data_IF_834380226123
#
_entry.id   IF_834380226123
#
_cell.length_a   1.000
_cell.length_b   1.000
_cell.length_c   1.000
_cell.angle_alpha   90.00
_cell.angle_beta   90.00
_cell.angle_gamma   90.00
#
_symmetry.space_group_name_H-M   'P 1'
#
loop_
_entity.id
_entity.type
_entity.pdbx_description
1 polymer ?
#
# COMPACT_ATOMS: atom_id res chain seq x y z
N UNK A 1 10.34 -22.68 -8.85
CA UNK A 1 10.02 -21.49 -8.09
C UNK A 1 8.39 -22.09 -7.13
N UNK A 2 8.39 -21.48 -6.10
CA UNK A 2 6.90 -22.23 -5.63
C UNK A 2 7.24 -21.61 -3.93
N UNK A 3 6.64 -22.21 -3.14
CA UNK A 3 6.76 -22.52 -1.82
C UNK A 3 7.74 -23.07 -1.13
N UNK A 4 8.29 -24.49 -1.97
CA UNK A 4 9.67 -24.61 -1.32
C UNK A 4 10.83 -23.73 -1.92
N UNK A 5 11.26 -23.28 -2.91
CA UNK A 5 12.16 -21.76 -2.61
C UNK A 5 11.24 -20.59 -1.53
N UNK A 6 10.36 -20.69 -1.49
CA UNK A 6 9.86 -19.57 -0.50
C UNK A 6 10.47 -19.69 0.92
N UNK A 7 10.00 -20.92 1.19
CA UNK A 7 10.31 -21.49 2.71
C UNK A 7 11.63 -21.87 2.92
N UNK A 8 12.46 -22.11 2.44
CA UNK A 8 13.89 -22.54 2.27
C UNK A 8 15.17 -21.68 1.77
N UNK A 9 15.14 -20.78 0.59
CA UNK A 9 15.87 -20.11 -0.11
C UNK A 9 16.88 -19.11 1.19
N UNK A 10 16.07 -18.29 1.95
CA UNK A 10 16.69 -17.58 2.72
C UNK A 10 17.80 -18.65 3.77
N UNK A 11 17.56 -20.03 4.32
CA UNK A 11 18.21 -20.54 4.59
C UNK A 11 19.20 -20.99 3.68
N UNK A 12 19.15 -21.58 2.78
CA UNK A 12 19.74 -21.77 1.95
C UNK A 12 21.23 -20.95 1.91
N UNK A 13 20.84 -19.72 1.20
CA UNK A 13 21.81 -18.50 1.02
C UNK A 13 21.97 -18.32 2.25
N UNK A 14 21.98 -18.39 3.59
CA UNK A 14 22.99 -18.19 4.59
C UNK A 14 23.58 -19.09 4.84
N UNK A 15 23.54 -20.42 4.82
CA UNK A 15 24.61 -21.20 5.08
C UNK A 15 25.47 -21.44 4.22
N UNK A 16 25.31 -21.09 2.74
CA UNK A 16 26.00 -20.98 1.45
C UNK A 16 26.94 -19.72 1.96
N UNK A 17 26.87 -18.61 2.66
CA UNK A 17 27.73 -17.61 2.83
C UNK A 17 28.44 -17.94 4.25
N UNK A 18 27.55 -18.81 5.33
CA UNK A 18 28.44 -19.04 6.86
C UNK A 18 29.64 -20.13 6.40
N UNK A 19 29.24 -21.31 5.73
CA UNK A 19 29.70 -22.38 5.27
C UNK A 19 30.61 -22.45 4.26
N UNK A 20 30.67 -21.54 3.28
CA UNK A 20 31.21 -21.26 1.95
C UNK A 20 30.31 -22.48 0.69
N UNK A 21 29.35 -23.36 1.13
CA UNK A 21 28.64 -23.57 0.02
C UNK A 21 27.50 -24.51 0.82
N UNK A 22 26.16 -24.29 0.44
CA UNK A 22 24.91 -25.55 0.90
C UNK A 22 24.97 -26.58 -0.48
N UNK A 23 24.60 -27.55 0.12
CA UNK A 23 24.45 -28.70 -0.97
C UNK A 23 22.94 -29.36 0.17
N UNK A 24 22.39 -29.91 -0.72
CA UNK A 24 20.70 -30.20 0.25
C UNK A 24 19.94 -31.06 -1.44
N UNK A 25 19.54 -31.82 -0.79
CA UNK A 25 18.02 -32.66 -1.71
C UNK A 25 17.13 -31.64 -1.68
N UNK A 26 16.29 -31.77 -2.74
CA UNK A 26 14.69 -31.07 -2.63
C UNK A 26 13.98 -31.11 -4.04
N UNK A 27 13.04 -30.40 -3.89
CA UNK A 27 12.37 -30.69 -5.24
C UNK A 27 11.78 -29.25 -6.16
N UNK A 28 11.53 -29.19 -7.03
CA UNK A 28 10.94 -28.14 -7.42
C UNK A 28 9.58 -28.70 -8.44
N UNK A 29 9.07 -27.20 -9.00
CA UNK A 29 8.45 -27.30 -10.10
C UNK A 29 8.94 -26.58 -11.16
N UNK A 30 8.65 -27.29 -12.48
CA UNK A 30 8.97 -26.91 -13.53
C UNK A 30 8.01 -26.04 -13.93
N UNK A 31 8.05 -25.54 -15.68
CA UNK A 31 7.38 -24.64 -16.46
C UNK A 31 6.08 -25.32 -16.89
N UNK A 32 6.47 -26.53 -17.40
CA UNK A 32 4.41 -27.55 -17.56
C UNK A 32 4.21 -27.69 -16.47
N UNK A 33 4.68 -27.36 -15.02
CA UNK A 33 3.68 -27.65 -13.74
C UNK A 33 4.15 -29.25 -13.11
N UNK A 34 5.35 -29.66 -13.27
CA UNK A 34 5.88 -31.12 -12.95
C UNK A 34 6.94 -31.06 -12.12
N UNK A 35 6.93 -31.92 -10.82
CA UNK A 35 7.63 -32.14 -10.10
C UNK A 35 9.11 -32.43 -10.34
N UNK A 36 9.95 -32.07 -10.36
CA UNK A 36 11.04 -32.27 -10.55
C UNK A 36 12.23 -32.60 -8.88
N UNK A 37 12.85 -33.90 -9.03
CA UNK A 37 13.36 -33.66 -7.31
C UNK A 37 15.12 -33.29 -7.62
N UNK A 38 15.81 -33.15 -7.02
CA UNK A 38 16.87 -32.14 -7.21
C UNK A 38 18.09 -31.93 -6.39
N UNK A 39 19.08 -32.61 -6.23
CA UNK A 39 19.88 -32.08 -5.68
C UNK A 39 20.64 -30.90 -5.93
N UNK A 40 20.57 -29.74 -4.97
CA UNK A 40 21.04 -28.13 -5.31
C UNK A 40 22.55 -27.80 -4.39
N UNK A 41 23.13 -27.54 -4.81
CA UNK A 41 24.25 -26.85 -4.80
C UNK A 41 24.58 -25.14 -4.76
N UNK A 42 24.70 -24.58 -3.83
CA UNK A 42 24.82 -22.99 -4.08
C UNK A 42 26.13 -22.68 -3.23
N UNK A 43 26.75 -21.71 -4.25
CA UNK A 43 27.96 -21.23 -3.69
C UNK A 43 27.98 -19.50 -3.27
N UNK A 44 28.53 -18.84 -2.16
CA UNK A 44 28.49 -17.67 -2.81
C UNK A 44 29.46 -16.85 -3.71
N UNK A 45 29.71 -15.94 -4.46
CA UNK A 45 30.37 -15.07 -5.43
C UNK A 45 30.65 -14.24 -4.75
N UNK A 46 31.92 -13.52 -4.80
CA UNK A 46 32.71 -12.61 -4.62
C UNK A 46 33.46 -11.31 -5.74
N UNK A 47 33.30 -9.92 -5.37
CA UNK A 47 33.80 -9.20 -5.90
C UNK A 47 35.76 -9.62 -6.42
N UNK A 48 35.88 -10.00 -7.41
CA UNK A 48 37.23 -9.90 -7.75
C UNK A 48 37.99 -11.09 -6.37
N UNK A 49 37.81 -11.84 -5.70
CA UNK A 49 38.58 -12.89 -4.86
C UNK A 49 37.35 -12.90 -3.36
N UNK A 50 37.91 -13.51 -2.64
CA UNK A 50 37.19 -14.14 -1.23
C UNK A 50 37.26 -13.11 -0.51
N UNK A 51 38.30 -11.60 -0.72
CA UNK A 51 38.58 -11.06 0.71
C UNK A 51 37.76 -9.90 0.38
N UNK A 52 36.69 -9.76 -0.75
CA UNK A 52 36.10 -8.72 -1.06
C UNK A 52 34.57 -8.78 -0.86
N UNK A 53 33.74 -7.47 -0.62
CA UNK A 53 31.99 -7.79 -0.42
C UNK A 53 31.83 -8.98 -1.43
N UNK A 54 30.98 -9.60 -0.84
CA UNK A 54 29.83 -10.85 -1.19
C UNK A 54 29.06 -9.91 -2.57
N UNK A 55 28.83 -10.61 -3.56
CA UNK A 55 27.96 -9.59 -4.84
C UNK A 55 26.94 -10.62 -5.31
N UNK A 56 27.15 -11.90 -4.85
CA UNK A 56 25.96 -12.66 -5.27
C UNK A 56 25.85 -14.46 -4.71
N UNK A 57 25.52 -15.39 -5.55
CA UNK A 57 25.41 -16.61 -5.24
C UNK A 57 25.31 -17.29 -6.40
N UNK A 58 26.12 -18.00 -6.75
CA UNK A 58 26.34 -19.47 -8.15
C UNK A 58 24.85 -21.17 -7.32
N UNK A 59 24.31 -21.28 -8.09
CA UNK A 59 23.21 -22.31 -7.90
C UNK A 59 23.60 -23.21 -9.01
N UNK A 60 23.86 -24.44 -9.04
CA UNK A 60 24.03 -25.76 -9.65
C UNK A 60 22.54 -26.38 -8.83
N UNK A 61 21.64 -27.00 -10.07
CA UNK A 61 21.05 -28.49 -10.15
C UNK A 61 20.97 -29.20 -10.66
N UNK A 62 21.11 -30.23 -9.81
CA UNK A 62 21.03 -31.73 -10.75
C UNK A 62 19.62 -32.88 -10.84
N UNK A 63 19.31 -32.86 -11.72
CA UNK A 63 17.76 -33.70 -11.43
C UNK A 63 18.26 -35.33 -10.71
N UNK A 64 17.62 -35.39 -10.17
CA UNK A 64 17.63 -37.00 -9.16
C UNK A 64 16.58 -38.22 -9.66
N UNK A 65 16.49 -39.36 -9.69
CA UNK A 65 15.14 -40.10 -9.95
C UNK A 65 15.07 -40.33 -8.14
N UNK A 66 15.87 -40.30 -7.22
CA UNK A 66 15.41 -40.66 -5.72
C UNK A 66 14.06 -39.63 -5.55
N UNK A 67 12.80 -39.80 -4.87
CA UNK A 67 11.63 -38.99 -4.22
C UNK A 67 12.15 -38.09 -3.37
N UNK A 68 11.91 -37.08 -3.25
CA UNK A 68 12.27 -36.21 -2.41
C UNK A 68 11.26 -35.20 -1.68
N UNK A 69 10.91 -35.75 -0.25
CA UNK A 69 9.65 -35.15 0.04
C UNK A 69 10.15 -33.67 1.08
N UNK A 70 9.63 -32.86 0.86
CA UNK A 70 9.95 -31.15 1.69
C UNK A 70 8.86 -30.75 2.20
N UNK A 71 8.11 -31.36 3.84
CA UNK A 71 6.88 -30.84 3.98
C UNK A 71 6.82 -28.97 3.95
N UNK A 72 5.69 -28.90 3.10
CA UNK A 72 5.50 -27.10 3.33
C UNK A 72 4.84 -27.13 4.98
N UNK A 73 5.66 -26.05 5.45
CA UNK A 73 4.89 -25.31 6.90
C UNK A 73 4.06 -24.55 6.98
N UNK A 74 2.99 -24.79 7.49
CA UNK A 74 2.27 -23.54 7.86
C UNK A 74 2.44 -22.14 7.82
N UNK A 75 3.73 -21.61 8.33
CA UNK A 75 4.00 -20.30 8.26
C UNK A 75 4.24 -20.00 6.37
N UNK A 76 4.58 -21.04 5.79
CA UNK A 76 4.96 -20.67 4.40
C UNK A 76 3.67 -20.35 3.96
N UNK A 77 2.65 -21.07 4.01
CA UNK A 77 1.12 -20.65 3.68
C UNK A 77 0.66 -19.36 3.85
N UNK A 78 1.06 -18.94 4.72
CA UNK A 78 0.73 -17.83 5.71
C UNK A 78 1.27 -16.55 4.61
N UNK A 79 2.65 -16.67 4.48
CA UNK A 79 3.93 -15.98 3.97
C UNK A 79 3.43 -15.38 2.98
N UNK A 80 3.33 -16.50 1.55
CA UNK A 80 2.81 -16.84 0.53
C UNK A 80 1.56 -16.07 0.39
N UNK A 81 0.35 -16.51 1.32
CA UNK A 81 -0.50 -15.20 1.35
C UNK A 81 -0.43 -13.92 1.76
N UNK A 82 0.38 -13.61 2.27
CA UNK A 82 0.96 -12.15 2.86
C UNK A 82 1.18 -11.81 1.11
N UNK A 83 2.19 -12.19 0.57
CA UNK A 83 2.93 -11.81 -0.47
C UNK A 83 2.13 -11.54 -1.96
N UNK A 84 1.04 -12.63 -1.99
CA UNK A 84 0.17 -12.39 -3.08
C UNK A 84 -1.11 -11.26 -2.55
N UNK A 85 -1.16 -11.18 -1.39
CA UNK A 85 -2.24 -9.67 -1.20
C UNK A 85 -1.47 -8.77 -1.08
N UNK A 86 -0.23 -8.78 -0.82
CA UNK A 86 0.83 -7.49 -0.65
C UNK A 86 -0.01 -7.06 0.90
N UNK A 87 0.09 -7.49 1.51
CA UNK A 87 -0.90 -6.87 2.96
C UNK A 87 -0.03 -6.56 3.44
N UNK A 88 0.90 -6.64 4.24
CA UNK A 88 2.04 -5.47 4.69
C UNK A 88 1.75 -3.51 3.92
N UNK A 89 1.48 -3.68 2.63
CA UNK A 89 0.76 -2.08 2.19
C UNK A 89 -0.40 -1.74 2.82
N UNK A 90 -1.39 -2.31 3.26
CA UNK A 90 -2.68 -2.25 3.89
C UNK A 90 -2.47 -0.77 5.45
N UNK A 91 -1.14 -1.08 5.68
CA UNK A 91 -0.91 0.08 6.64
C UNK A 91 -1.60 1.18 5.99
N UNK A 92 -1.38 1.59 4.70
CA UNK A 92 -1.70 3.17 3.90
C UNK A 92 -3.35 3.20 4.16
N UNK A 93 -4.15 2.19 4.18
CA UNK A 93 -5.49 2.64 4.39
C UNK A 93 -5.90 2.04 5.64
N UNK A 94 -5.53 1.37 6.56
CA UNK A 94 -5.86 1.00 8.07
C UNK A 94 -5.76 2.27 8.72
N UNK A 95 -4.33 2.99 8.16
CA UNK A 95 -4.28 4.07 9.62
C UNK A 95 -5.12 5.67 9.19
N UNK A 96 -5.04 5.37 8.06
CA UNK A 96 -6.53 6.89 7.70
C UNK A 96 -7.82 6.56 8.36
N UNK A 97 -7.98 5.30 8.06
CA UNK A 97 -9.45 5.11 9.04
C UNK A 97 -9.05 4.79 10.39
N UNK A 98 -8.07 4.64 11.16
CA UNK A 98 -7.74 5.13 12.75
C UNK A 98 -7.65 6.93 12.82
N UNK A 99 -7.03 7.60 12.31
CA UNK A 99 -7.64 9.08 11.82
C UNK A 99 -9.28 9.35 12.03
N UNK A 100 -9.87 9.08 11.18
CA UNK A 100 -11.25 8.99 11.21
C UNK A 100 -12.12 8.85 12.37
N UNK A 101 -11.60 7.52 13.16
CA UNK A 101 -11.81 6.85 14.41
C UNK A 101 -11.46 7.91 15.44
N UNK A 102 -10.43 8.39 15.26
CA UNK A 102 -8.98 9.38 16.54
C UNK A 102 -9.97 10.72 16.20
N UNK A 103 -10.40 11.45 15.38
CA UNK A 103 -11.48 12.36 15.10
C UNK A 103 -12.26 12.19 15.97
N UNK A 104 -13.21 11.08 15.32
CA UNK A 104 -14.53 11.09 15.70
C UNK A 104 -14.75 11.02 17.32
N UNK A 105 -14.02 10.58 18.00
CA UNK A 105 -14.12 10.31 19.71
C UNK A 105 -13.48 11.78 20.30
N UNK A 106 -12.47 11.98 19.79
CA UNK A 106 -11.98 13.44 20.19
C UNK A 106 -13.05 13.85 20.37
N UNK A 107 -13.25 14.33 18.92
CA UNK A 107 -14.73 15.30 18.73
C UNK A 107 -16.27 15.47 19.50
N UNK A 108 -15.87 13.78 20.07
CA UNK A 108 -17.32 13.91 20.98
C UNK A 108 -17.91 13.21 19.91
N UNK A 109 -17.63 13.16 18.30
CA UNK A 109 -18.98 12.57 17.59
C UNK A 109 -19.67 11.50 17.58
N UNK A 110 -21.08 11.44 17.55
CA UNK A 110 -22.13 10.22 17.66
C UNK A 110 -21.07 8.96 16.69
N UNK A 111 -20.62 7.59 17.18
CA UNK A 111 -20.32 6.69 16.51
C UNK A 111 -20.90 5.27 16.48
N UNK A 112 -20.43 4.75 15.90
CA UNK A 112 -20.52 3.03 16.14
C UNK A 112 -19.62 2.41 16.15
N UNK A 113 -18.92 2.42 17.23
CA UNK A 113 -17.44 1.31 16.86
C UNK A 113 -17.57 -0.21 16.86
N UNK A 114 -18.98 -0.88 16.41
CA UNK A 114 -19.12 -1.69 16.18
C UNK A 114 -19.38 -2.06 14.34
N UNK A 115 -19.81 -0.65 13.91
CA UNK A 115 -19.59 -0.74 12.04
C UNK A 115 -18.07 -0.13 12.35
N UNK A 116 -17.37 0.63 12.85
CA UNK A 116 -15.93 0.91 12.89
C UNK A 116 -14.98 -0.23 12.62
N UNK A 117 -15.45 -1.26 13.47
CA UNK A 117 -14.81 -2.57 13.16
C UNK A 117 -14.59 -3.08 11.73
N UNK A 118 -16.40 -3.25 11.64
CA UNK A 118 -16.66 -3.91 10.06
C UNK A 118 -16.08 -2.87 9.04
N UNK A 119 -16.00 -1.55 9.14
CA UNK A 119 -15.24 -0.93 7.84
C UNK A 119 -13.66 -1.36 7.71
N UNK A 120 -13.07 -1.05 9.27
CA UNK A 120 -11.65 -0.95 9.04
C UNK A 120 -11.82 -2.63 8.17
N UNK A 121 -12.29 -3.70 8.38
CA UNK A 121 -12.20 -5.15 8.10
C UNK A 121 -12.86 -5.01 6.50
N UNK A 122 -13.81 -4.17 6.07
CA UNK A 122 -13.76 -4.12 4.96
C UNK A 122 -12.78 -3.26 3.63
N UNK A 123 -12.56 -2.29 4.25
CA UNK A 123 -11.40 -1.73 3.43
C UNK A 123 -10.36 -2.43 3.68
N UNK A 124 -9.88 -2.97 4.56
CA UNK A 124 -8.67 -4.15 4.45
C UNK A 124 -8.85 -5.38 3.18
N UNK A 125 -10.07 -5.60 3.40
CA UNK A 125 -10.20 -6.54 2.50
C UNK A 125 -10.17 -6.11 0.39
N UNK A 126 -11.08 -4.61 0.95
CA UNK A 126 -10.82 -4.04 -0.47
C UNK A 126 -9.46 -3.57 -0.96
N UNK A 127 -8.92 -3.44 -0.12
CA UNK A 127 -7.05 -2.70 -0.37
C UNK A 127 -6.51 -4.32 -0.71
N UNK A 128 -6.82 -5.27 -0.40
CA UNK A 128 -6.20 -6.49 -0.57
C UNK A 128 -6.92 -7.03 -2.15
N UNK A 129 -8.06 -6.83 -2.44
CA UNK A 129 -8.77 -7.24 -3.64
C UNK A 129 -7.56 -6.32 -4.64
N UNK A 130 -7.82 -4.78 -4.56
CA UNK A 130 -7.16 -4.21 -5.41
C UNK A 130 -5.99 -4.22 -5.80
N UNK A 131 -4.81 -5.03 -4.71
CA UNK A 131 -3.13 -5.29 -4.86
C UNK A 131 -3.64 -6.53 -5.74
N UNK A 132 -4.35 -7.52 -5.06
CA UNK A 132 -4.61 -8.58 -6.55
C UNK A 132 -4.86 -8.66 -7.67
N UNK A 133 -6.21 -7.42 -7.84
CA UNK A 133 -6.13 -6.60 -9.30
C UNK A 133 -4.67 -6.50 -9.62
N UNK A 134 -4.37 -5.44 -9.43
CA UNK A 134 -3.00 -5.18 -9.61
C UNK A 134 -2.08 -5.70 -10.58
N UNK A 135 -1.46 -7.24 -9.83
CA UNK A 135 -0.67 -7.89 -9.92
C UNK A 135 -1.16 -8.86 -11.35
N UNK A 136 -2.42 -8.62 -11.35
CA UNK A 136 -2.86 -9.89 -12.13
C UNK A 136 -3.30 -9.06 -13.43
N UNK A 137 -3.34 -7.20 -13.33
CA UNK A 137 -3.37 -6.89 -15.14
C UNK A 137 -2.13 -6.84 -15.14
N UNK A 138 -0.87 -6.21 -14.25
CA UNK A 138 0.10 -5.56 -14.39
C UNK A 138 1.21 -7.33 -15.30
N UNK A 139 0.45 -8.29 -14.54
CA UNK A 139 1.03 -9.68 -15.64
C UNK A 139 0.54 -9.99 -17.13
N UNK A 140 -0.92 -9.68 -17.03
CA UNK A 140 -1.37 -9.80 -18.22
C UNK A 140 -1.15 -8.44 -19.30
N UNK A 141 -0.40 -7.20 -19.04
CA UNK A 141 0.38 -6.33 -19.58
C UNK A 141 1.48 -6.25 -19.87
N UNK A 142 2.08 -7.87 -19.73
CA UNK A 142 3.97 -8.07 -19.21
C UNK A 142 4.36 -6.59 -18.78
N UNK A 143 4.23 -6.44 -18.03
CA UNK A 143 5.00 -5.01 -16.96
C UNK A 143 5.64 -6.11 -16.00
N UNK A 144 5.09 -6.49 -15.55
CA UNK A 144 6.27 -7.31 -14.67
C UNK A 144 7.07 -8.62 -15.80
N UNK A 145 6.83 -8.68 -16.78
CA UNK A 145 7.95 -9.94 -17.49
C UNK A 145 9.32 -8.93 -17.81
N UNK A 146 8.46 -7.39 -18.19
CA UNK A 146 9.22 -6.51 -19.05
C UNK A 146 10.44 -5.69 -17.81
N UNK A 147 9.85 -5.77 -16.29
CA UNK A 147 10.87 -5.49 -15.60
C UNK A 147 11.82 -6.58 -14.94
N UNK A 148 12.93 -6.41 -15.78
CA UNK A 148 13.85 -7.33 -15.59
C UNK A 148 15.22 -6.66 -15.29
N UNK A 149 15.33 -4.95 -14.60
CA UNK A 149 15.75 -4.47 -13.97
C UNK A 149 15.65 -4.96 -12.55
N UNK A 150 16.16 -5.10 -11.60
CA UNK A 150 16.76 -5.45 -9.58
C UNK A 150 15.21 -5.01 -8.95
N UNK A 151 14.81 -6.59 -8.35
CA UNK A 151 13.52 -6.34 -7.32
C UNK A 151 13.46 -5.58 -6.75
N UNK A 152 13.37 -4.57 -6.13
CA UNK A 152 13.19 -4.35 -4.70
C UNK A 152 12.13 -4.63 -3.76
N UNK A 153 12.51 -4.43 -2.79
CA UNK A 153 10.91 -5.33 -2.18
C UNK A 153 9.85 -4.55 -1.98
N UNK A 154 10.14 -3.13 -2.35
CA UNK A 154 8.68 -1.97 -2.14
C UNK A 154 7.99 -1.65 -3.47
N UNK A 155 8.71 -1.94 -4.80
CA UNK A 155 8.68 -1.97 -5.79
C UNK A 155 8.49 -3.59 -7.42
N UNK A 156 7.83 -2.63 -8.09
CA UNK A 156 8.03 -4.46 -8.70
C UNK A 156 6.83 -5.05 -9.00
N UNK A 157 5.56 -5.01 -8.31
CA UNK A 157 4.58 -6.29 -8.34
C UNK A 157 4.73 -7.02 -6.69
N UNK A 158 3.93 -8.09 -6.42
CA UNK A 158 4.44 -8.98 -5.67
C UNK A 158 4.88 -10.10 -6.20
N UNK A 159 5.34 -9.93 -7.14
CA UNK A 159 5.65 -11.24 -8.45
C UNK A 159 5.06 -12.49 -8.10
N UNK A 160 3.90 -12.70 -7.61
CA UNK A 160 3.82 -13.80 -6.72
C UNK A 160 3.14 -15.18 -8.13
N UNK A 161 2.88 -14.50 -9.03
CA UNK A 161 2.70 -15.57 -10.42
C UNK A 161 3.89 -15.68 -10.96
N UNK A 162 5.19 -14.70 -11.11
CA UNK A 162 6.36 -15.14 -11.88
C UNK A 162 7.08 -16.28 -10.58
N UNK A 163 6.60 -15.84 -9.43
CA UNK A 163 7.41 -16.92 -8.74
C UNK A 163 6.65 -18.42 -8.47
N UNK A 164 5.88 -18.46 -8.91
CA UNK A 164 4.76 -20.00 -9.04
C UNK A 164 4.13 -19.53 -7.93
N UNK A 165 4.15 -18.93 -6.76
CA UNK A 165 3.19 -18.85 -5.47
C UNK A 165 1.19 -19.31 -5.81
N UNK A 166 0.76 -18.21 -7.04
CA UNK A 166 -0.78 -18.31 -7.90
C UNK A 166 -0.91 -18.32 -9.05
N UNK A 167 -1.37 -18.93 -9.58
CA UNK A 167 -1.84 -19.35 -11.07
C UNK A 167 -2.29 -17.78 -11.73
N UNK A 168 -2.36 -16.92 -12.54
CA UNK A 168 -3.12 -16.24 -12.62
C UNK A 168 -4.27 -16.54 -13.32
N UNK A 169 -5.32 -17.69 -13.17
CA UNK A 169 -6.61 -17.58 -13.17
C UNK A 169 -7.19 -17.70 -11.52
N UNK A 170 -5.79 -18.11 -10.69
CA UNK A 170 -6.07 -17.47 -8.78
C UNK A 170 -6.27 -16.68 -8.40
N UNK A 171 -5.30 -16.00 -9.50
CA UNK A 171 -4.85 -14.37 -8.92
C UNK A 171 -5.76 -13.54 -9.31
N UNK A 172 -6.80 -13.49 -10.24
CA UNK A 172 -8.32 -13.10 -10.73
C UNK A 172 -9.27 -13.66 -9.83
N UNK A 173 -9.59 -15.10 -9.63
CA UNK A 173 -10.57 -15.87 -8.71
C UNK A 173 -10.33 -14.87 -7.10
N UNK A 174 -9.32 -14.96 -7.06
CA UNK A 174 -8.90 -15.01 -5.62
C UNK A 174 -9.61 -12.90 -5.43
N UNK A 175 -9.21 -12.31 -6.46
CA UNK A 175 -9.55 -10.77 -6.50
C UNK A 175 -11.03 -10.78 -6.54
N UNK A 176 -11.49 -11.42 -7.48
CA UNK A 176 -13.01 -11.47 -7.61
C UNK A 176 -13.51 -11.74 -6.01
N UNK A 177 -13.17 -12.35 -5.52
CA UNK A 177 -14.00 -13.12 -4.03
C UNK A 177 -13.65 -12.14 -3.31
N UNK A 178 -12.59 -11.38 -3.51
CA UNK A 178 -12.31 -10.41 -2.26
C UNK A 178 -13.12 -8.98 -2.39
N UNK A 179 -13.41 -9.07 -3.68
CA UNK A 179 -14.04 -8.00 -4.28
C UNK A 179 -15.63 -8.14 -3.52
N UNK A 180 -16.09 -9.63 -3.79
CA UNK A 180 -17.01 -9.65 -3.60
C UNK A 180 -17.79 -9.34 -1.72
N UNK A 181 -16.70 -9.92 -1.24
CA UNK A 181 -16.84 -10.47 0.28
C UNK A 181 -16.78 -8.63 0.52
N UNK A 182 -16.17 -7.49 0.45
CA UNK A 182 -15.95 -6.13 0.28
C UNK A 182 -17.37 -5.60 -0.14
N UNK A 183 -17.96 -6.05 -0.93
CA UNK A 183 -19.08 -5.40 -1.47
C UNK A 183 -20.05 -5.79 -0.44
N UNK A 184 -20.42 -7.51 -0.03
CA UNK A 184 -20.97 -7.60 1.10
C UNK A 184 -20.89 -7.10 1.95
N UNK A 185 -19.88 -6.72 2.39
CA UNK A 185 -19.64 -6.27 4.18
C UNK A 185 -19.91 -4.76 3.83
N UNK A 186 -20.34 -3.98 3.02
CA UNK A 186 -20.32 -2.72 2.47
C UNK A 186 -21.55 -2.97 2.26
N UNK A 187 -22.59 -3.22 1.85
CA UNK A 187 -23.63 -3.91 1.01
C UNK A 187 -24.53 -4.01 2.69
N UNK A 188 -23.99 -4.67 3.71
CA UNK A 188 -24.13 -4.69 5.24
C UNK A 188 -24.15 -3.16 6.20
N UNK A 189 -23.06 -2.68 6.17
CA UNK A 189 -23.15 -1.51 6.43
C UNK A 189 -24.02 0.02 6.16
N UNK A 190 -24.20 -0.18 5.14
CA UNK A 190 -25.54 0.85 3.80
C UNK A 190 -26.65 0.19 4.54
N UNK A 191 -27.00 -1.43 4.84
CA UNK A 191 -28.56 -1.37 5.46
C UNK A 191 -28.52 -0.64 6.88
N UNK A 192 -27.62 -0.81 7.66
CA UNK A 192 -26.95 -0.27 8.90
C UNK A 192 -27.31 1.47 8.99
N UNK A 193 -26.56 1.73 7.99
CA UNK A 193 -26.45 3.38 7.76
C UNK A 193 -27.94 3.86 7.27
N UNK A 194 -28.77 3.26 6.49
CA UNK A 194 -29.75 3.43 6.52
C UNK A 194 -30.94 3.56 7.65
N UNK A 195 -30.81 3.19 8.17
CA UNK A 195 -31.74 3.12 9.91
C UNK A 195 -30.86 4.66 10.96
N UNK A 196 -30.60 4.71 10.19
CA UNK A 196 -29.84 6.11 10.80
C UNK A 196 -30.47 7.33 10.28
N UNK A 197 -30.62 8.79 11.31
CA UNK A 197 -30.99 9.56 10.47
C UNK A 197 -29.98 10.48 9.54
N UNK A 198 -30.27 10.73 8.59
CA UNK A 198 -29.54 11.80 7.33
C UNK A 198 -29.39 10.52 6.07
N UNK A 199 -28.70 11.05 5.06
CA UNK A 199 -28.19 10.55 4.02
C UNK A 199 -26.72 10.04 4.01
N UNK A 200 -26.39 9.27 5.11
CA UNK A 200 -25.29 8.58 5.30
C UNK A 200 -25.36 6.75 4.27
N UNK A 201 -26.60 6.78 3.72
CA UNK A 201 -26.39 5.32 2.99
C UNK A 201 -25.89 6.22 1.36
N UNK A 202 -26.58 7.17 0.59
CA UNK A 202 -25.87 7.48 -0.24
C UNK A 202 -24.48 7.84 -0.57
N UNK A 203 -24.08 8.22 0.69
CA UNK A 203 -22.58 8.75 0.96
C UNK A 203 -21.56 7.43 0.49
N UNK A 204 -22.11 6.57 1.40
CA UNK A 204 -21.40 5.23 1.42
C UNK A 204 -21.25 4.46 0.12
N UNK A 205 -23.01 4.75 -0.62
CA UNK A 205 -22.74 4.34 -1.91
C UNK A 205 -21.85 4.98 -2.76
N UNK A 206 -22.05 6.25 -2.74
CA UNK A 206 -21.14 7.05 -3.44
C UNK A 206 -19.69 7.36 -3.29
N UNK A 207 -19.08 7.06 -2.31
CA UNK A 207 -17.83 6.95 -1.67
C UNK A 207 -17.19 5.45 -2.17
N UNK A 208 -18.60 4.12 -1.60
CA UNK A 208 -17.84 3.02 -2.49
C UNK A 208 -17.57 2.50 -3.57
N UNK A 209 -18.53 3.49 -4.57
CA UNK A 209 -18.53 2.65 -5.51
C UNK A 209 -17.35 3.11 -6.61
N UNK A 210 -16.64 4.95 -6.02
CA UNK A 210 -15.96 5.34 -6.82
C UNK A 210 -14.54 4.79 -5.76
N UNK A 211 -14.31 4.27 -5.01
CA UNK A 211 -13.37 3.86 -4.67
C UNK A 211 -13.12 2.01 -5.60
N UNK A 212 -14.40 1.21 -5.77
CA UNK A 212 -14.26 0.20 -6.33
C UNK A 212 -13.85 1.02 -7.73
N UNK A 213 -13.90 1.81 -8.44
CA UNK A 213 -13.75 2.22 -9.50
C UNK A 213 -12.46 2.48 -10.22
N UNK A 214 -12.38 3.34 -9.31
CA UNK A 214 -10.44 4.14 -9.13
C UNK A 214 -10.07 2.97 -8.86
N UNK A 215 -10.02 2.12 -7.35
CA UNK A 215 -9.10 0.92 -7.97
C UNK A 215 -9.28 -0.22 -8.75
N UNK A 216 -10.26 -0.45 -9.08
CA UNK A 216 -10.04 -1.61 -10.49
C UNK A 216 -9.78 -0.92 -11.99
N UNK A 217 -10.44 0.47 -11.77
CA UNK A 217 -9.65 0.92 -13.10
C UNK A 217 -8.20 1.14 -13.04
N UNK A 218 -7.91 1.63 -12.04
CA UNK A 218 -6.25 2.10 -12.05
C UNK A 218 -5.22 1.28 -12.72
N UNK A 219 -5.45 0.01 -12.83
CA UNK A 219 -4.92 -0.86 -13.66
C UNK A 219 -5.65 -1.64 -15.04
N UNK A 220 -6.79 -1.74 -14.72
CA UNK A 220 -7.84 -2.42 -15.72
C UNK A 220 -7.94 -1.65 -16.98
N UNK A 221 -8.04 -2.20 -18.24
CA UNK A 221 -9.11 -1.59 -19.44
C UNK A 221 -10.39 -1.32 -18.81
N UNK A 222 -10.61 -0.33 -19.95
CA UNK A 222 -10.26 0.20 -20.79
C UNK A 222 -9.60 1.67 -20.00
N UNK A 223 -9.56 2.35 -18.96
CA UNK A 223 -9.14 3.40 -18.09
C UNK A 223 -7.61 3.25 -18.01
N UNK A 224 -7.47 2.06 -17.33
CA UNK A 224 -5.96 1.79 -17.23
C UNK A 224 -5.11 3.41 -16.62
N UNK A 225 -5.91 4.26 -15.85
CA UNK A 225 -5.84 4.92 -15.51
C UNK A 225 -3.83 6.04 -14.84
N UNK A 226 -3.21 4.24 -14.46
CA UNK A 226 -2.25 4.12 -13.84
C UNK A 226 -0.99 4.58 -15.35
N UNK A 227 -1.61 4.61 -16.45
CA UNK A 227 -0.96 4.63 -18.15
C UNK A 227 -1.62 6.19 -18.31
N UNK A 228 -1.97 6.74 -17.31
CA UNK A 228 -2.44 7.80 -18.36
C UNK A 228 -1.86 9.53 -17.30
N UNK A 229 -0.61 9.30 -17.40
CA UNK A 229 -0.12 10.83 -16.87
C UNK A 229 -0.11 11.48 -16.28
N UNK A 230 -0.30 10.72 -15.20
CA UNK A 230 -0.92 11.75 -13.74
C UNK A 230 -2.37 11.55 -12.74
N UNK A 231 -2.83 10.50 -13.86
CA UNK A 231 -4.59 10.28 -13.38
C UNK A 231 -4.28 8.90 -12.41
N UNK A 232 -3.33 8.38 -12.34
CA UNK A 232 -2.86 6.94 -11.41
C UNK A 232 -2.91 7.24 -10.27
N UNK A 233 -1.93 8.61 -10.13
CA UNK A 233 -1.43 9.50 -9.01
C UNK A 233 -2.51 10.06 -8.22
N UNK A 234 -3.08 10.83 -9.25
CA UNK A 234 -4.83 11.53 -8.62
C UNK A 234 -5.40 10.34 -8.16
N UNK A 235 -5.77 9.43 -8.56
CA UNK A 235 -6.29 8.33 -8.41
C UNK A 235 -6.37 7.64 -7.05
N UNK A 236 -4.94 7.42 -6.51
CA UNK A 236 -4.47 6.85 -5.31
C UNK A 236 -4.75 8.20 -4.36
N UNK A 237 -4.41 9.35 -4.59
CA UNK A 237 -4.27 10.34 -3.85
C UNK A 237 -5.56 10.13 -3.51
N UNK A 238 -7.07 10.26 -3.96
CA UNK A 238 -8.40 10.38 -4.05
C UNK A 238 -8.82 9.01 -2.97
N UNK A 239 -8.40 7.89 -3.59
CA UNK A 239 -9.11 6.90 -3.16
C UNK A 239 -8.47 6.11 -1.56
N UNK A 240 -7.43 6.53 -1.27
CA UNK A 240 -5.99 6.42 0.03
C UNK A 240 -6.73 8.03 1.05
N UNK A 241 -6.93 8.85 0.06
CA UNK A 241 -7.32 10.15 1.23
C UNK A 241 -8.67 10.62 1.40
N UNK A 242 -9.63 11.89 1.04
CA UNK A 242 -10.88 12.00 0.97
C UNK A 242 -11.47 10.75 0.88
N UNK A 243 -11.78 9.99 -0.19
CA UNK A 243 -12.75 9.38 -0.35
C UNK A 243 -12.80 8.28 0.80
N UNK A 244 -11.36 7.71 1.36
CA UNK A 244 -11.44 6.87 2.17
C UNK A 244 -11.92 7.07 3.46
N UNK A 245 -11.58 8.57 3.62
CA UNK A 245 -11.60 9.42 4.98
C UNK A 245 -13.31 9.57 5.35
N UNK A 246 -13.76 10.16 3.83
CA UNK A 246 -15.28 10.43 3.77
C UNK A 246 -16.41 9.32 4.17
N UNK A 247 -15.95 7.59 3.25
CA UNK A 247 -16.47 6.76 3.17
C UNK A 247 -16.71 6.02 4.64
N UNK A 248 -15.39 6.35 5.50
CA UNK A 248 -15.52 6.01 6.45
C UNK A 248 -16.34 6.55 7.44
N UNK A 249 -15.84 7.94 7.32
CA UNK A 249 -17.02 8.91 8.16
C UNK A 249 -18.39 8.31 8.41
N UNK A 250 -18.91 8.20 6.97
CA UNK A 250 -20.47 7.74 6.03
C UNK A 250 -21.07 6.30 6.85
N UNK A 251 -19.81 5.37 6.88
CA UNK A 251 -20.15 3.63 7.35
C UNK A 251 -20.36 4.30 9.04
N UNK A 252 -19.32 5.21 9.79
CA UNK A 252 -19.38 5.38 11.30
C UNK A 252 -20.38 6.04 11.58
N UNK A 253 -21.02 7.29 11.22
CA UNK A 253 -21.49 8.10 12.28
C UNK A 253 -22.87 8.01 12.19
N UNK A 254 -23.40 8.08 13.27
CA UNK A 254 -24.91 7.98 13.82
C UNK A 254 -25.51 8.99 13.95
N UNK A 255 -24.93 10.19 13.39
CA UNK A 255 -26.10 11.41 12.84
C UNK A 255 -26.01 11.81 11.11
N UNK A 256 -26.80 13.28 10.81
CA UNK A 256 -26.92 13.24 9.26
C UNK A 256 -25.16 14.01 9.47
N UNK A 257 -24.37 13.30 8.57
CA UNK A 257 -23.13 13.57 8.04
C UNK A 257 -23.07 15.04 7.08
N UNK A 258 -24.20 14.85 6.50
CA UNK A 258 -24.25 16.10 5.20
C UNK A 258 -24.80 17.63 5.96
N UNK A 259 -25.41 17.48 7.97
CA UNK A 259 -25.50 18.62 7.92
C UNK A 259 -24.86 19.76 8.13
N UNK A 260 -24.50 20.38 7.48
CA UNK A 260 -23.45 21.78 7.28
C UNK A 260 -22.91 22.68 8.24
N UNK A 261 -23.82 22.48 9.01
CA UNK A 261 -23.50 22.82 10.50
C UNK A 261 -24.88 22.87 11.44
N UNK A 262 -24.46 21.58 12.22
CA UNK A 262 -24.84 21.55 13.40
C UNK A 262 -25.08 22.77 14.65
N UNK A 263 -25.66 23.05 15.63
CA UNK A 263 -25.86 23.58 16.19
C UNK A 263 -24.84 23.95 17.24
N UNK A 264 -23.99 23.91 16.79
CA UNK A 264 -22.28 23.87 17.35
C UNK A 264 -21.48 24.37 16.61
N UNK A 265 -21.66 24.69 15.45
CA UNK A 265 -20.93 25.18 14.24
C UNK A 265 -20.06 23.82 13.76
N UNK A 266 -20.26 22.68 13.89
CA UNK A 266 -19.17 21.52 13.13
C UNK A 266 -19.14 20.93 11.94
N UNK A 267 -18.32 21.48 11.19
CA UNK A 267 -18.67 20.33 9.81
C UNK A 267 -18.01 19.38 9.72
N UNK A 268 -18.52 17.85 10.12
CA UNK A 268 -17.58 16.81 10.08
C UNK A 268 -17.72 16.41 8.79
N UNK A 269 -18.48 16.93 7.84
CA UNK A 269 -18.00 16.37 6.19
C UNK A 269 -17.10 16.88 6.21
N UNK A 270 -16.63 18.49 5.99
CA UNK A 270 -15.80 18.51 5.49
C UNK A 270 -14.26 18.24 6.40
N UNK A 271 -14.48 18.00 7.84
CA UNK A 271 -13.00 17.61 8.34
C UNK A 271 -12.86 16.58 7.75
N UNK A 272 -13.53 15.61 7.75
CA UNK A 272 -13.22 14.24 7.03
C UNK A 272 -12.28 14.40 5.68
N UNK A 273 -12.98 15.24 4.75
CA UNK A 273 -12.57 15.69 3.61
C UNK A 273 -10.93 16.10 3.68
N UNK A 274 -10.85 16.80 4.95
CA UNK A 274 -9.38 17.43 5.03
C UNK A 274 -8.47 16.90 5.46
N UNK A 275 -9.07 15.76 6.50
CA UNK A 275 -8.12 14.88 7.18
C UNK A 275 -7.44 14.13 5.57
N UNK A 276 -8.30 13.77 5.00
CA UNK A 276 -7.84 13.00 3.77
C UNK A 276 -7.10 13.46 3.34
N UNK A 277 -6.97 14.61 2.93
CA UNK A 277 -6.39 15.65 1.99
C UNK A 277 -4.70 15.23 1.94
N UNK A 278 -4.00 15.33 3.52
CA UNK A 278 -2.60 14.74 3.98
C UNK A 278 -2.13 13.66 3.51
N UNK A 279 -3.39 12.77 4.20
CA UNK A 279 -3.06 11.27 4.07
C UNK A 279 -2.66 10.52 2.55
N UNK A 280 -3.44 11.20 1.86
CA UNK A 280 -3.53 10.73 0.55
C UNK A 280 -2.27 11.21 -0.54
N UNK A 281 -1.91 12.38 -0.19
CA UNK A 281 -0.97 13.10 -0.79
C UNK A 281 0.38 12.23 -0.38
N UNK A 282 0.63 12.06 1.24
CA UNK A 282 1.32 10.97 1.26
C UNK A 282 1.67 9.62 0.96
N UNK A 283 0.01 8.93 0.69
CA UNK A 283 -0.16 7.57 -0.29
C UNK A 283 0.52 7.83 -1.41
N UNK A 284 0.08 8.99 -1.71
CA UNK A 284 0.66 9.28 -3.09
C UNK A 284 2.18 9.27 -3.64
N UNK A 285 2.66 10.15 -2.39
CA UNK A 285 4.27 10.05 -2.70
C UNK A 285 4.78 8.73 -2.72
N UNK A 286 4.35 7.93 -2.24
CA UNK A 286 4.42 6.37 -2.00
C UNK A 286 4.56 5.68 -3.15
N UNK A 287 3.49 5.91 -3.42
CA UNK A 287 3.56 5.07 -5.05
C UNK A 287 4.40 5.51 -5.80
N UNK A 288 4.36 7.47 -6.22
CA UNK A 288 5.43 8.14 -6.58
C UNK A 288 6.84 7.68 -6.29
N UNK A 289 7.33 7.43 -5.50
CA UNK A 289 8.74 6.91 -5.27
C UNK A 289 8.70 5.76 -5.47
N UNK A 290 7.85 4.20 -5.67
CA UNK A 290 7.88 3.30 -6.03
C UNK A 290 7.88 3.35 -7.66
N UNK A 291 7.56 4.21 -8.46
CA UNK A 291 7.53 4.40 -9.54
C UNK A 291 9.02 4.67 -10.19
N UNK A 292 10.15 5.00 -9.55
CA UNK A 292 11.29 5.25 -9.88
C UNK A 292 12.20 4.26 -10.39
N UNK A 293 12.60 3.37 -9.31
CA UNK A 293 13.01 1.79 -9.79
C UNK A 293 12.40 1.24 -11.07
N UNK A 294 10.88 1.80 -11.33
CA UNK A 294 10.29 0.73 -12.34
C UNK A 294 10.02 1.53 -13.70
N UNK A 295 10.16 2.70 -14.24
CA UNK A 295 10.42 3.54 -15.01
C UNK A 295 10.55 3.28 -16.02
N UNK A 296 11.51 2.70 -15.89
CA UNK A 296 12.19 1.98 -17.60
C UNK A 296 11.75 0.60 -17.82
N UNK A 297 10.86 -0.22 -17.45
CA UNK A 297 9.97 -1.27 -17.52
C UNK A 297 8.77 -0.97 -17.91
N UNK A 298 8.28 0.45 -16.81
CA UNK A 298 6.99 0.49 -16.97
C UNK A 298 6.64 1.72 -19.07
N UNK A 299 7.90 1.93 -18.78
CA UNK A 299 8.14 2.94 -20.04
C UNK A 299 7.55 1.76 -21.26
N UNK A 300 8.13 0.46 -20.80
CA UNK A 300 7.96 -0.31 -22.36
C UNK A 300 6.72 -1.04 -22.81
N UNK A 301 5.86 -0.56 -21.58
CA UNK A 301 4.39 -1.92 -21.66
C UNK A 301 3.39 -0.45 -21.65
N UNK A 302 3.84 1.13 -21.71
CA UNK A 302 3.18 1.97 -22.13
C UNK A 302 2.46 2.55 -21.18
N UNK A 303 2.98 2.13 -19.77
CA UNK A 303 2.60 1.80 -18.04
C UNK A 303 3.29 3.61 -18.05
N UNK A 304 2.36 4.82 -18.67
CA UNK A 304 3.41 6.25 -18.89
C UNK A 304 2.44 7.10 -17.45
N UNK A 305 2.99 6.97 -16.44
CA UNK A 305 3.01 7.70 -15.28
C UNK A 305 3.49 8.69 -15.12
N UNK A 306 3.59 9.40 -13.57
CA UNK A 306 4.36 10.50 -14.06
C UNK A 306 5.55 10.34 -14.03
N UNK A 307 6.27 9.34 -13.41
CA UNK A 307 7.71 9.38 -13.35
C UNK A 307 8.13 8.66 -14.82
N UNK A 308 7.44 8.12 -15.49
CA UNK A 308 7.72 7.67 -17.13
C UNK A 308 7.96 9.15 -17.72
N UNK A 309 6.76 9.76 -17.64
CA UNK A 309 6.32 11.51 -18.82
C UNK A 309 7.11 12.08 -18.02
N UNK A 310 7.82 12.68 -17.07
CA UNK A 310 8.96 13.38 -16.63
C UNK A 310 10.12 13.32 -16.41
N UNK A 311 10.43 12.04 -15.96
CA UNK A 311 11.59 11.31 -16.39
C UNK A 311 12.02 11.93 -14.51
N UNK A 312 12.92 10.59 -13.98
CA UNK A 312 13.59 10.66 -12.55
C UNK A 312 14.12 11.81 -11.76
N UNK A 313 14.47 12.55 -12.84
CA UNK A 313 14.84 14.13 -12.26
C UNK A 313 14.41 15.18 -12.35
N UNK A 314 12.61 15.21 -13.12
CA UNK A 314 12.25 16.13 -12.55
C UNK A 314 10.80 15.69 -11.52
N UNK A 315 10.84 14.54 -11.39
CA UNK A 315 10.13 13.72 -10.61
C UNK A 315 10.39 14.07 -9.02
N UNK A 316 11.85 14.22 -8.68
CA UNK A 316 12.01 14.30 -7.26
C UNK A 316 11.38 15.59 -7.28
N UNK A 317 11.40 16.60 -7.91
CA UNK A 317 10.29 17.75 -7.20
C UNK A 317 9.18 17.41 -7.56
N UNK A 318 8.19 16.93 -8.27
CA UNK A 318 6.86 16.44 -7.86
C UNK A 318 7.02 15.81 -6.44
N UNK A 319 7.66 14.91 -6.02
CA UNK A 319 7.72 14.24 -4.79
C UNK A 319 7.30 15.88 -3.88
N UNK A 320 8.64 16.22 -3.87
CA UNK A 320 9.00 17.66 -3.13
C UNK A 320 7.62 18.28 -3.04
N UNK A 321 6.92 18.85 -4.04
CA UNK A 321 5.40 19.65 -4.23
C UNK A 321 4.25 19.01 -3.61
N UNK A 322 4.01 17.20 -3.49
CA UNK A 322 2.95 16.88 -3.04
C UNK A 322 3.32 16.88 -1.69
N UNK A 323 4.55 16.37 -1.04
CA UNK A 323 4.90 17.02 0.26
C UNK A 323 4.53 18.04 0.47
N UNK A 324 4.79 19.45 0.33
CA UNK A 324 4.65 20.90 0.75
C UNK A 324 3.15 20.99 0.51
N UNK A 325 2.26 20.02 -0.46
CA UNK A 325 1.19 19.38 -0.77
C UNK A 325 0.17 19.10 0.58
N UNK A 326 0.67 18.56 1.47
CA UNK A 326 0.57 17.54 2.34
C UNK A 326 0.69 18.33 3.84
N UNK A 327 1.64 19.34 4.21
CA UNK A 327 2.43 20.03 4.47
C UNK A 327 1.48 21.63 5.21
N UNK A 328 1.12 21.59 3.98
CA UNK A 328 0.03 23.11 3.63
C UNK A 328 -1.34 22.38 3.79
N UNK A 329 -2.24 21.03 3.90
CA UNK A 329 -2.72 20.87 3.86
C UNK A 329 -3.46 20.68 5.32
N UNK A 330 -2.58 19.75 5.68
CA UNK A 330 -2.35 19.60 7.41
C UNK A 330 -2.16 21.09 8.69
N UNK A 331 -1.74 22.14 7.74
CA UNK A 331 -1.67 23.46 8.51
C UNK A 331 -3.22 23.65 8.43
N UNK A 332 -3.78 24.16 6.77
CA UNK A 332 -5.00 24.32 6.84
C UNK A 332 -6.44 23.33 7.92
N UNK A 333 -5.90 21.97 7.81
CA UNK A 333 -6.73 21.14 8.53
C UNK A 333 -6.70 22.01 10.50
N UNK A 334 -5.91 21.89 10.54
CA UNK A 334 -5.46 23.13 12.03
C UNK A 334 -6.47 24.27 12.28
N UNK A 335 -6.23 25.17 10.99
CA UNK A 335 -6.61 26.48 10.58
C UNK A 335 -8.38 26.04 10.58
N UNK A 336 -8.55 24.94 9.94
CA UNK A 336 -10.20 24.82 10.05
C UNK A 336 -10.88 24.54 11.08
N UNK A 337 -10.09 23.70 11.92
CA UNK A 337 -10.29 23.13 13.36
C UNK A 337 -10.46 24.24 14.12
N UNK A 338 -9.37 24.64 14.14
CA UNK A 338 -9.65 26.49 14.99
C UNK A 338 -10.88 27.41 14.77
N UNK A 339 -10.98 27.51 14.09
CA UNK A 339 -12.14 28.17 13.46
C UNK A 339 -13.52 27.84 13.96
N UNK A 340 -13.83 26.36 14.24
CA UNK A 340 -14.77 25.29 15.25
C UNK A 340 -14.37 25.36 16.43
N UNK A 341 -14.01 26.28 17.16
CA UNK A 341 -13.27 26.05 18.31
C UNK A 341 -12.82 24.13 18.59
N UNK A 342 -12.67 23.81 18.03
CA UNK A 342 -12.23 22.70 17.61
C UNK A 342 -10.49 22.75 17.30
N UNK A 343 -9.79 23.80 18.25
CA UNK A 343 -8.27 23.36 17.88
C UNK A 343 -7.38 22.73 18.95
N UNK A 344 -6.35 22.01 18.47
CA UNK A 344 -5.56 21.25 19.33
C UNK A 344 -3.98 21.59 18.45
N UNK A 345 -3.33 22.84 19.27
CA UNK A 345 -2.20 23.17 18.59
C UNK A 345 -1.16 21.78 18.54
N UNK A 346 -1.12 20.82 19.07
CA UNK A 346 -0.49 19.82 19.29
C UNK A 346 -0.82 19.31 18.02
N UNK A 347 -1.48 19.66 17.02
CA UNK A 347 -1.59 19.19 15.65
C UNK A 347 -0.94 19.41 14.62
N UNK A 348 -0.26 20.68 15.20
CA UNK A 348 0.87 21.04 14.31
C UNK A 348 2.25 20.06 14.81
N UNK A 349 2.63 19.49 15.71
CA UNK A 349 3.43 18.26 15.88
C UNK A 349 3.53 17.07 14.71
N UNK A 350 2.69 16.69 14.16
CA UNK A 350 2.58 16.00 13.05
C UNK A 350 3.05 16.60 11.84
N UNK A 351 2.40 17.71 11.56
CA UNK A 351 2.79 18.58 10.64
C UNK A 351 4.03 19.11 10.39
N UNK A 352 5.01 19.52 11.90
CA UNK A 352 6.00 20.04 11.54
C UNK A 352 7.36 18.28 11.64
N UNK A 353 6.67 17.53 11.96
CA UNK A 353 7.61 16.09 11.93
C UNK A 353 7.69 15.79 10.45
N UNK A 354 6.10 16.11 9.93
CA UNK A 354 5.99 15.53 8.13
C UNK A 354 6.97 16.46 7.44
N UNK A 355 6.73 18.25 7.40
CA UNK A 355 8.12 18.82 7.11
C UNK A 355 9.76 18.16 7.25
N UNK A 356 9.95 18.21 8.37
CA UNK A 356 11.48 17.68 9.12
C UNK A 356 12.13 16.68 8.34
N UNK A 357 11.14 15.46 8.45
CA UNK A 357 11.24 14.18 8.13
C UNK A 357 11.27 14.01 6.70
N UNK A 358 9.94 14.36 5.91
CA UNK A 358 9.88 14.50 4.49
C UNK A 358 11.05 15.38 3.70
N UNK A 359 11.49 16.56 4.31
CA UNK A 359 12.74 17.17 3.69
C UNK A 359 14.23 16.29 3.91
N UNK A 360 14.00 15.74 5.05
CA UNK A 360 15.19 14.79 5.12
C UNK A 360 14.96 13.27 4.03
N UNK A 361 14.00 13.03 3.51
CA UNK A 361 13.92 12.35 2.59
C UNK A 361 13.96 12.80 1.17
N UNK A 362 13.66 13.70 0.97
CA UNK A 362 13.58 14.67 -0.23
C UNK A 362 15.18 14.66 -0.57
N UNK A 363 15.76 15.30 0.64
CA UNK A 363 17.28 15.49 -0.13
C UNK A 363 18.14 13.96 -0.43
N UNK A 364 17.82 12.96 0.44
CA UNK A 364 18.35 11.44 0.18
C UNK A 364 17.60 11.24 -1.53
N UNK A 365 16.60 11.69 -1.95
CA UNK A 365 15.77 11.76 -2.71
C UNK A 365 16.47 12.34 -4.20
N UNK A 366 17.13 13.40 -3.64
CA UNK A 366 17.61 14.74 -4.78
C UNK A 366 19.29 14.47 -4.93
N UNK A 367 19.62 13.30 -3.99
CA UNK A 367 21.05 12.57 -4.12
C UNK A 367 21.50 10.99 -4.63
N UNK A 368 20.44 10.60 -4.92
CA UNK A 368 20.04 9.29 -4.73
C UNK A 368 19.02 8.55 -5.83
N UNK A 369 18.43 9.07 -6.61
CA UNK A 369 17.15 8.94 -7.60
C UNK A 369 17.46 8.28 -8.67
N UNK A 370 18.65 7.94 -8.89
CA UNK A 370 19.68 6.97 -10.09
C UNK A 370 19.86 6.08 -9.28
N UNK A 371 20.59 6.20 -7.97
CA UNK A 371 21.06 4.73 -7.84
C UNK A 371 19.82 3.69 -6.60
N UNK A 372 20.73 2.27 -6.59
CA UNK A 372 19.68 1.60 -5.95
C UNK A 372 19.26 2.22 -4.64
N UNK A 373 20.20 2.64 -3.72
CA UNK A 373 20.47 2.96 -2.47
C UNK A 373 19.06 4.22 -2.19
N UNK A 374 17.88 4.54 -3.37
CA UNK A 374 16.81 5.10 -3.31
C UNK A 374 15.67 4.35 -2.46
N UNK A 375 15.88 2.67 -2.52
CA UNK A 375 15.15 1.98 -1.77
C UNK A 375 15.10 2.28 -0.29
N UNK A 376 15.93 2.86 0.21
CA UNK A 376 15.93 3.77 1.51
C UNK A 376 14.78 4.66 1.91
N UNK A 377 14.74 5.50 0.76
CA UNK A 377 13.80 6.42 0.45
C UNK A 377 12.66 6.05 0.59
N UNK A 378 11.84 5.04 -0.31
CA UNK A 378 10.92 4.02 -0.19
C UNK A 378 10.30 4.12 1.41
N UNK A 379 11.19 3.39 1.71
CA UNK A 379 10.67 2.58 3.30
C UNK A 379 10.37 3.85 4.23
N UNK A 380 11.69 4.68 3.79
CA UNK A 380 11.47 6.35 4.86
C UNK A 380 10.20 6.57 4.63
N UNK A 381 9.50 6.87 3.27
CA UNK A 381 8.00 7.53 2.85
C UNK A 381 7.19 6.76 3.38
N UNK A 382 6.98 5.11 3.41
CA UNK A 382 5.89 4.67 3.72
C UNK A 382 6.04 4.78 5.41
N UNK A 383 7.04 5.37 6.47
CA UNK A 383 6.97 5.06 7.76
C UNK A 383 6.70 7.02 7.85
N UNK A 384 6.82 8.02 6.73
CA UNK A 384 6.62 8.89 7.22
C UNK A 384 5.34 8.99 7.06
N UNK A 385 4.68 8.57 6.23
CA UNK A 385 3.19 8.25 6.10
C UNK A 385 2.25 7.67 7.33
N UNK A 386 3.16 6.66 7.78
CA UNK A 386 2.65 5.67 9.05
C UNK A 386 2.35 5.89 10.41
N UNK A 387 4.22 6.90 10.62
CA UNK A 387 4.33 7.72 11.66
C UNK A 387 3.31 8.92 12.08
N UNK A 388 2.92 9.79 10.80
CA UNK A 388 2.34 11.01 10.69
C UNK A 388 0.68 10.76 10.81
N UNK A 389 0.30 9.29 9.80
CA UNK A 389 -0.89 8.75 11.00
C UNK A 389 -0.86 8.96 12.33
N UNK A 390 -0.28 7.85 13.00
CA UNK A 390 -0.17 7.45 14.60
C UNK A 390 0.07 8.97 14.86
N UNK A 391 0.61 9.75 15.08
CA UNK A 391 0.63 11.15 15.48
C UNK A 391 -0.28 11.85 15.65
N UNK A 392 -1.00 11.86 14.39
CA UNK A 392 -2.78 12.34 13.71
C UNK A 392 -3.32 12.11 15.12
N UNK A 393 -3.53 10.48 14.97
CA UNK A 393 -4.37 9.93 15.96
C UNK A 393 -4.12 10.17 17.36
N UNK A 394 -2.98 10.22 18.18
CA UNK A 394 -2.94 11.09 18.99
C UNK A 394 -3.23 12.09 19.90
N UNK A 395 -2.81 13.39 18.56
CA UNK A 395 -2.84 14.50 18.93
C UNK A 395 -4.55 14.68 18.90
N UNK A 396 -5.23 13.78 17.92
CA UNK A 396 -6.97 14.36 18.27
C UNK A 396 -7.66 13.62 18.98
N UNK A 397 -7.37 12.24 19.67
CA UNK A 397 -7.68 11.60 20.95
C UNK A 397 -7.49 12.62 22.23
N UNK A 398 -6.21 12.92 22.23
CA UNK A 398 -5.36 13.83 23.33
C UNK A 398 -5.78 15.38 23.14
N UNK A 399 -5.95 15.51 22.00
CA UNK A 399 -6.32 17.66 22.05
C UNK A 399 -7.54 18.28 22.33
N UNK A 400 -8.86 17.35 22.01
CA UNK A 400 -10.48 17.72 22.45
C UNK A 400 -10.15 17.97 23.87
N UNK A 401 -10.13 16.85 24.76
CA UNK A 401 -9.91 16.23 25.87
C UNK A 401 -9.50 17.56 26.76
N UNK A 402 -8.46 18.71 26.17
CA UNK A 402 -8.09 19.20 26.76
C UNK A 402 -8.85 20.68 27.13
N UNK A 403 -9.88 20.59 26.37
CA UNK A 403 -10.20 21.66 26.77
C UNK A 403 -11.43 21.83 27.23
N UNK A 404 -12.17 20.92 28.23
CA UNK A 404 -13.62 20.55 28.73
C UNK A 404 -13.19 20.97 30.04
#
# INVERSE_FOLDING_TARGET
PGEIVLQNVAGWLATAVKEGEYKGKTYFINKNKERINAKIRITPTFANGKDQPQTGYCGVTEVIDEEVDVPIKFATKMIKGLAITRMPFTSASILPILVVGAYCYGTGAPISWGLFGITILGILIAHLAMNVFNDYFDYKDGTDEANSEYFQQVSGGSRAIELGLISLNGTRNLAILLTIMAIGIASFISIKANQIPGDNFNGILITGISGLFLGYFYTAWPLRLVAKRGLGELAIFLAFGPLLTLGAGFAIFQGDLFSTMNSEGDNHFLNLILLGIPLGLLTTNILLINEFPDMKSDAKTGKNHLVVTFGKKASRWIYFVILLLAVGSSTYLFLELDKQSLSNIYILIPTGFCLLFGLYIFNHILNHYEKRTLASANWKTIGLQAIYSIMLCATLIFGFSAAA
#
